data_IF_595377756907
#
_entry.id   IF_595377756907
#
_cell.length_a   1.000
_cell.length_b   1.000
_cell.length_c   1.000
_cell.angle_alpha   90.00
_cell.angle_beta   90.00
_cell.angle_gamma   90.00
#
_symmetry.space_group_name_H-M   'P 1'
#
loop_
_entity.id
_entity.type
_entity.pdbx_description
1 polymer ?
#
# COMPACT_ATOMS: atom_id res chain seq x y z
N UNK A 1 -25.24 4.97 -25.38
CA UNK A 1 -23.57 4.51 -25.60
C UNK A 1 -23.24 5.49 -24.47
N UNK A 2 -22.54 5.02 -23.43
CA UNK A 2 -22.01 5.56 -22.17
C UNK A 2 -20.72 5.39 -22.36
N UNK A 3 -19.69 6.29 -22.13
CA UNK A 3 -18.10 6.83 -22.63
C UNK A 3 -17.51 6.73 -21.15
N UNK A 4 -17.09 6.27 -20.54
CA UNK A 4 -16.22 6.60 -19.00
C UNK A 4 -14.96 6.15 -19.59
N UNK A 5 -14.13 7.80 -18.72
CA UNK A 5 -12.71 8.07 -18.58
C UNK A 5 -12.21 7.78 -16.78
N UNK A 6 -11.15 6.98 -16.93
CA UNK A 6 -10.59 6.17 -15.69
C UNK A 6 -9.39 7.08 -15.92
N UNK A 7 -8.97 7.32 -14.61
CA UNK A 7 -7.65 8.06 -14.55
C UNK A 7 -6.80 7.24 -12.98
N UNK A 8 -5.53 6.56 -13.28
CA UNK A 8 -4.93 6.05 -12.17
C UNK A 8 -3.58 6.21 -12.30
N UNK A 9 -2.84 6.12 -11.14
CA UNK A 9 -1.74 6.81 -10.25
C UNK A 9 -1.20 5.55 -9.57
N UNK A 10 -0.06 4.99 -10.10
CA UNK A 10 1.04 4.21 -9.45
C UNK A 10 2.41 4.75 -8.43
N UNK A 11 2.42 4.43 -7.52
CA UNK A 11 3.52 4.50 -6.77
C UNK A 11 4.33 3.72 -6.26
N UNK A 12 5.95 3.79 -6.21
CA UNK A 12 7.01 3.03 -5.98
C UNK A 12 6.83 2.59 -4.50
N UNK A 13 7.13 1.33 -4.13
CA UNK A 13 6.48 0.48 -3.08
C UNK A 13 7.35 1.73 -2.10
N UNK A 14 8.76 2.22 -1.95
CA UNK A 14 9.70 2.69 -1.10
C UNK A 14 8.49 4.47 -1.14
N UNK A 15 7.87 4.97 -1.63
CA UNK A 15 6.79 6.44 -1.73
C UNK A 15 6.05 5.68 -0.67
N UNK A 16 5.34 4.82 -0.83
CA UNK A 16 3.96 3.77 -0.08
C UNK A 16 4.61 3.59 1.21
N UNK A 17 5.65 3.35 1.41
CA UNK A 17 6.44 3.14 3.04
C UNK A 17 6.70 4.34 3.70
N UNK A 18 7.40 5.19 2.84
CA UNK A 18 6.81 6.95 3.68
C UNK A 18 5.85 7.48 3.70
N UNK A 19 4.91 7.49 2.97
CA UNK A 19 3.19 7.42 3.13
C UNK A 19 2.81 6.80 4.01
N UNK A 20 2.56 5.70 4.24
CA UNK A 20 2.09 4.59 6.12
C UNK A 20 2.94 5.42 7.05
N UNK A 21 4.09 5.63 6.69
CA UNK A 21 4.64 6.13 8.31
C UNK A 21 4.14 7.64 8.82
N UNK A 22 4.39 8.51 7.95
CA UNK A 22 3.60 9.27 7.90
C UNK A 22 1.92 9.52 8.42
N UNK A 23 1.39 8.24 7.90
CA UNK A 23 0.05 7.86 8.20
C UNK A 23 -0.04 7.13 10.03
N UNK A 24 0.82 7.15 10.52
CA UNK A 24 1.26 6.39 11.85
C UNK A 24 0.69 4.86 11.32
N UNK A 25 1.16 4.42 10.10
CA UNK A 25 1.08 3.04 10.18
C UNK A 25 2.76 2.33 9.86
N UNK A 26 2.88 1.23 10.63
CA UNK A 26 3.74 0.29 10.12
C UNK A 26 3.77 -0.44 8.98
N UNK A 27 4.78 0.00 7.84
CA UNK A 27 5.30 -1.06 7.14
C UNK A 27 5.59 -2.79 7.51
N UNK A 28 4.55 -3.73 6.81
CA UNK A 28 4.80 -4.92 7.15
C UNK A 28 5.54 -5.77 6.21
N UNK A 29 5.19 -6.09 5.11
CA UNK A 29 5.35 -6.59 4.15
C UNK A 29 4.72 -6.00 2.56
N UNK A 30 5.23 -6.41 1.45
CA UNK A 30 4.80 -6.43 0.45
C UNK A 30 4.89 -7.83 -0.64
N UNK A 31 3.31 -8.03 -1.20
CA UNK A 31 4.11 -9.46 -1.91
C UNK A 31 3.04 -9.14 -3.64
N UNK A 32 4.02 -10.05 -4.19
CA UNK A 32 3.60 -10.28 -5.26
C UNK A 32 2.27 -10.84 -5.71
N UNK A 33 1.01 -10.27 -6.35
CA UNK A 33 -0.11 -10.55 -5.95
C UNK A 33 -0.44 -12.13 -6.30
N UNK A 34 -1.51 -12.46 -5.57
CA UNK A 34 -2.04 -13.86 -5.11
C UNK A 34 -0.78 -14.48 -4.88
N UNK A 35 0.44 -14.08 -4.48
CA UNK A 35 1.59 -14.98 -4.01
C UNK A 35 2.05 -14.82 -2.35
N UNK A 36 2.79 -15.34 -1.42
CA UNK A 36 3.62 -14.73 -0.57
C UNK A 36 5.10 -14.40 -0.46
N UNK A 37 5.26 -14.14 -1.82
CA UNK A 37 6.61 -14.34 -2.35
C UNK A 37 6.86 -12.40 -2.39
N UNK A 38 7.85 -12.03 -2.26
CA UNK A 38 7.98 -10.46 -2.39
C UNK A 38 7.83 -10.12 -3.68
N UNK A 39 7.55 -8.99 -4.37
CA UNK A 39 7.58 -8.29 -5.59
C UNK A 39 8.85 -8.35 -6.54
N UNK A 40 8.75 -8.44 -7.74
CA UNK A 40 9.79 -8.90 -8.50
C UNK A 40 9.69 -7.36 -9.26
N UNK A 41 10.53 -7.26 -10.51
CA UNK A 41 10.47 -6.41 -11.24
C UNK A 41 9.71 -6.26 -12.47
N UNK A 42 9.10 -7.36 -12.62
CA UNK A 42 8.07 -7.66 -13.49
C UNK A 42 6.85 -7.91 -13.22
N UNK A 43 6.54 -7.47 -11.46
CA UNK A 43 5.25 -7.82 -10.80
C UNK A 43 4.36 -6.60 -11.08
N UNK A 44 3.06 -6.94 -12.18
CA UNK A 44 2.39 -6.06 -12.64
C UNK A 44 1.03 -5.71 -11.34
N UNK A 45 0.73 -6.34 -10.36
CA UNK A 45 0.58 -6.07 -8.97
C UNK A 45 1.18 -6.59 -7.69
N UNK A 46 0.90 -5.37 -7.11
CA UNK A 46 1.46 -5.84 -5.63
C UNK A 46 0.61 -5.35 -4.48
N UNK A 47 0.19 -6.41 -3.62
CA UNK A 47 -0.04 -6.39 -2.06
C UNK A 47 0.42 -6.02 -1.02
N UNK A 48 0.40 -4.78 -0.62
CA UNK A 48 0.90 -4.28 0.82
C UNK A 48 0.26 -4.29 2.03
N UNK A 49 0.81 -4.86 2.84
CA UNK A 49 0.29 -5.06 3.92
C UNK A 49 0.88 -3.90 5.34
N UNK A 50 -0.09 -3.17 5.84
CA UNK A 50 0.61 -2.61 6.48
C UNK A 50 -0.27 -2.88 7.65
N UNK A 51 0.37 -2.33 9.47
CA UNK A 51 -0.41 -2.39 10.48
C UNK A 51 -0.23 -1.28 11.14
N UNK A 52 -1.54 -0.92 11.72
CA UNK A 52 -1.68 0.04 12.49
C UNK A 52 -0.36 0.06 14.04
N UNK A 53 -0.25 1.04 14.06
CA UNK A 53 0.29 1.65 15.54
C UNK A 53 -0.26 2.70 16.35
N UNK A 54 -0.14 2.82 17.39
CA UNK A 54 -0.45 3.47 18.49
C UNK A 54 -0.25 4.77 17.99
N UNK A 55 -1.32 5.83 17.98
CA UNK A 55 -1.40 7.15 17.52
C UNK A 55 -1.99 8.29 18.78
N UNK A 56 -1.19 9.08 19.25
CA UNK A 56 -1.63 10.08 20.40
C UNK A 56 -3.12 10.55 19.98
N UNK A 57 -3.15 10.82 18.96
CA UNK A 57 -4.48 11.90 18.80
C UNK A 57 -5.53 10.97 18.33
N UNK A 58 -5.69 9.40 18.46
CA UNK A 58 -6.19 8.33 17.94
C UNK A 58 -7.69 7.73 19.18
N UNK A 59 -8.57 7.93 19.32
CA UNK A 59 -9.44 7.20 20.60
C UNK A 59 -9.42 5.69 20.07
N UNK A 60 -9.03 4.98 20.79
CA UNK A 60 -9.21 3.18 21.05
C UNK A 60 -10.15 2.72 22.22
N UNK A 61 -11.03 2.31 21.67
CA UNK A 61 -12.20 1.54 22.03
C UNK A 61 -12.29 0.38 22.06
#
# INVERSE_FOLDING_TARGET
RFQETHLQRAYSIEKIKELLEKAGMKFVAAYDAFTKESPKEDSERVYIIAKEQWQENKLYV
#
